data_IF_140474847103
#
_entry.id   IF_140474847103
#
_cell.length_a   1.000
_cell.length_b   1.000
_cell.length_c   1.000
_cell.angle_alpha   90.00
_cell.angle_beta   90.00
_cell.angle_gamma   90.00
#
_symmetry.space_group_name_H-M   'P 1'
#
loop_
_entity.id
_entity.type
_entity.pdbx_description
1 polymer ?
#
# COMPACT_ATOMS: atom_id res chain seq x y z
N UNK A 1 16.85 26.15 -6.86
CA UNK A 1 17.01 25.08 -5.82
C UNK A 1 15.84 24.97 -5.36
N UNK A 2 15.47 23.44 -5.10
CA UNK A 2 14.23 22.77 -4.44
C UNK A 2 14.40 23.26 -2.48
N UNK A 3 13.69 23.32 -2.13
CA UNK A 3 13.70 23.49 -0.32
C UNK A 3 13.30 22.10 0.18
N UNK A 4 13.72 21.53 1.55
CA UNK A 4 13.33 20.69 1.79
C UNK A 4 13.05 20.88 2.73
N UNK A 5 11.23 20.75 3.79
CA UNK A 5 10.98 20.98 4.83
C UNK A 5 11.09 19.78 5.18
N UNK A 6 11.85 19.34 6.38
CA UNK A 6 11.78 18.48 7.42
C UNK A 6 11.02 18.02 8.47
N UNK A 7 10.41 19.89 8.60
CA UNK A 7 9.48 19.69 10.05
C UNK A 7 8.12 19.60 9.39
N UNK A 8 7.60 18.52 8.80
CA UNK A 8 6.44 19.01 8.47
C UNK A 8 5.59 18.74 9.75
N UNK A 9 4.66 19.15 9.63
CA UNK A 9 3.34 19.35 10.96
C UNK A 9 2.29 18.29 10.69
N UNK A 10 1.61 17.66 11.46
CA UNK A 10 0.24 16.79 11.25
C UNK A 10 -0.94 17.73 10.47
N UNK A 11 -1.34 17.65 9.37
CA UNK A 11 -1.85 18.51 8.61
C UNK A 11 -1.33 18.89 7.23
N UNK A 12 0.03 18.96 7.61
CA UNK A 12 0.87 19.92 6.39
C UNK A 12 0.71 19.00 4.99
N UNK A 13 0.81 19.88 4.14
CA UNK A 13 0.63 19.09 2.32
C UNK A 13 1.79 19.47 1.81
N UNK A 14 2.15 18.64 1.11
CA UNK A 14 3.01 18.61 -0.04
C UNK A 14 2.44 18.35 -1.08
N UNK A 15 1.93 19.31 -2.26
CA UNK A 15 1.13 19.38 -3.01
C UNK A 15 2.21 18.89 -4.57
N UNK A 16 3.27 19.27 -4.82
CA UNK A 16 4.19 18.86 -5.68
C UNK A 16 5.30 19.09 -5.42
N UNK A 17 6.31 17.90 -5.68
CA UNK A 17 8.34 18.16 -5.76
C UNK A 17 8.40 18.04 -7.40
N UNK A 18 9.03 19.26 -7.77
CA UNK A 18 9.32 19.38 -9.38
C UNK A 18 10.78 19.18 -9.12
N UNK A 19 11.48 18.27 -9.78
CA UNK A 19 12.84 18.47 -10.33
C UNK A 19 12.85 19.04 -11.82
N UNK A 20 14.14 19.15 -12.08
CA UNK A 20 14.80 20.16 -13.07
C UNK A 20 13.88 19.70 -14.47
N UNK A 21 13.09 20.50 -14.40
CA UNK A 21 11.82 20.17 -16.04
C UNK A 21 11.24 19.00 -16.34
N UNK A 22 11.79 17.99 -16.73
CA UNK A 22 10.70 17.23 -17.04
C UNK A 22 10.51 16.22 -15.92
N UNK A 23 10.70 15.56 -15.36
CA UNK A 23 10.62 14.94 -14.13
C UNK A 23 9.81 15.12 -12.91
N UNK A 24 9.35 14.39 -12.32
CA UNK A 24 9.00 14.75 -10.99
C UNK A 24 8.89 13.21 -10.30
N UNK A 25 10.01 13.13 -8.89
CA UNK A 25 10.08 12.08 -7.88
C UNK A 25 10.52 12.66 -6.76
N UNK A 26 9.81 12.32 -5.31
CA UNK A 26 10.61 11.95 -4.64
C UNK A 26 11.52 10.74 -3.81
N UNK A 27 12.51 11.32 -3.68
CA UNK A 27 13.41 9.55 -3.10
C UNK A 27 13.59 9.99 -1.67
N UNK A 28 13.30 8.67 -1.24
CA UNK A 28 12.93 8.39 0.40
C UNK A 28 14.22 7.76 0.85
N UNK A 29 15.20 7.64 1.54
CA UNK A 29 15.91 6.61 2.01
C UNK A 29 15.64 6.32 2.95
N UNK A 30 14.80 6.34 3.56
CA UNK A 30 14.05 5.97 4.66
C UNK A 30 12.40 5.42 4.91
N UNK A 31 11.53 4.62 6.17
CA UNK A 31 10.65 4.75 5.80
C UNK A 31 9.71 5.70 5.40
N UNK A 32 8.30 5.33 4.63
CA UNK A 32 7.50 6.05 3.96
C UNK A 32 6.29 6.02 5.12
N UNK A 33 5.97 6.77 6.34
CA UNK A 33 4.58 6.04 7.74
C UNK A 33 3.57 7.35 6.73
N UNK A 34 2.61 6.74 5.97
CA UNK A 34 1.13 7.06 5.28
C UNK A 34 0.21 6.23 5.35
N UNK A 35 -0.94 6.96 6.11
CA UNK A 35 -2.34 6.47 6.31
C UNK A 35 -2.83 5.78 4.90
N UNK A 36 -2.50 6.38 3.39
CA UNK A 36 -2.89 5.96 2.29
C UNK A 36 -2.39 6.63 0.66
N UNK A 37 -2.28 5.55 0.24
CA UNK A 37 -1.17 5.77 -1.45
C UNK A 37 -1.70 5.51 -2.51
N UNK A 38 -1.96 6.52 -3.17
CA UNK A 38 -2.90 6.43 -3.92
C UNK A 38 -1.86 6.80 -5.45
N UNK A 39 -1.90 5.58 -6.32
CA UNK A 39 -1.25 5.88 -7.47
C UNK A 39 -1.87 6.03 -8.98
N UNK A 40 -1.85 6.97 -9.51
CA UNK A 40 -2.48 6.79 -10.83
C UNK A 40 -2.01 6.04 -12.08
N UNK A 41 -0.77 5.13 -11.60
CA UNK A 41 -0.24 4.43 -12.59
C UNK A 41 0.39 3.32 -11.45
N UNK A 42 1.41 2.24 -12.16
CA UNK A 42 1.60 0.96 -11.50
C UNK A 42 2.45 1.35 -10.29
N UNK A 43 1.98 0.77 -9.11
CA UNK A 43 3.15 0.92 -7.89
C UNK A 43 4.14 -0.53 -7.78
N UNK A 44 5.19 -0.11 -7.93
CA UNK A 44 6.27 -1.37 -8.54
C UNK A 44 7.76 -1.33 -7.63
N UNK A 45 7.51 -2.86 -6.69
CA UNK A 45 8.50 -3.01 -5.48
C UNK A 45 9.94 -3.66 -6.68
N UNK A 46 10.87 -3.24 -6.67
CA UNK A 46 12.11 -3.80 -7.39
C UNK A 46 12.69 -4.60 -6.34
N UNK A 47 12.72 -4.87 -4.96
CA UNK A 47 13.85 -5.27 -3.87
C UNK A 47 14.03 -7.22 -4.64
N UNK A 48 15.15 -7.30 -4.33
CA UNK A 48 15.10 -9.14 -5.12
C UNK A 48 15.65 -9.60 -3.40
N UNK A 49 15.66 -8.73 -2.55
CA UNK A 49 15.92 -9.75 -1.34
C UNK A 49 14.66 -9.16 -0.37
N UNK A 50 13.53 -8.44 -0.69
CA UNK A 50 12.80 -8.33 0.31
C UNK A 50 11.17 -8.40 -0.45
N UNK A 51 10.13 -8.87 0.20
CA UNK A 51 8.84 -9.05 -0.26
C UNK A 51 8.19 -7.69 -0.05
N UNK A 52 6.80 -7.68 -1.01
CA UNK A 52 5.91 -6.78 -0.31
C UNK A 52 4.83 -7.26 0.60
N UNK A 53 3.99 -6.71 1.31
CA UNK A 53 3.63 -7.28 2.53
C UNK A 53 2.21 -6.54 2.34
N UNK A 54 1.62 -7.53 1.93
CA UNK A 54 0.22 -7.28 2.20
C UNK A 54 -0.31 -7.09 3.78
N UNK A 55 -1.72 -6.29 3.73
CA UNK A 55 -1.91 -5.98 5.58
C UNK A 55 -1.88 -7.70 5.76
N UNK A 56 -1.75 -7.96 6.89
CA UNK A 56 -1.91 -9.06 8.09
C UNK A 56 -3.12 -8.42 8.73
N UNK A 57 -4.05 -9.82 9.00
CA UNK A 57 -4.99 -9.32 9.62
C UNK A 57 -5.86 -11.21 10.08
N UNK A 58 -6.15 -10.83 11.33
CA UNK A 58 -6.98 -11.74 11.84
C UNK A 58 -8.34 -12.31 10.86
N UNK A 59 -8.91 -13.63 10.83
CA UNK A 59 -10.41 -13.88 10.57
C UNK A 59 -11.11 -12.68 10.46
N UNK A 60 -11.66 -12.99 12.06
CA UNK A 60 -12.24 -11.67 12.72
C UNK A 60 -12.07 -10.22 11.84
N UNK A 61 -10.63 -9.40 11.39
CA UNK A 61 -10.41 -8.43 11.35
C UNK A 61 -10.78 -8.50 9.78
N UNK A 62 -10.47 -9.45 8.69
CA UNK A 62 -10.79 -9.53 7.36
C UNK A 62 -12.47 -9.60 7.72
N UNK A 63 -13.37 -10.16 8.31
CA UNK A 63 -14.36 -10.03 7.96
C UNK A 63 -15.15 -8.99 8.51
N UNK A 64 -14.78 -8.19 9.52
CA UNK A 64 -15.12 -6.98 9.67
C UNK A 64 -14.98 -5.82 8.95
N UNK A 65 -14.26 -5.78 7.88
CA UNK A 65 -14.02 -5.03 7.29
C UNK A 65 -15.12 -4.90 6.50
N UNK A 66 -15.54 -3.54 5.82
CA UNK A 66 -16.50 -2.50 5.02
C UNK A 66 -16.04 -1.75 4.11
N UNK A 67 -16.90 -1.03 3.31
CA UNK A 67 -16.81 -0.51 2.15
C UNK A 67 -15.28 -0.98 1.05
N UNK A 68 -15.51 -1.94 0.91
CA UNK A 68 -14.90 -3.03 0.03
C UNK A 68 -15.23 -2.64 -1.72
N UNK A 69 -14.71 -2.88 -2.00
CA UNK A 69 -14.84 -2.99 -3.68
C UNK A 69 -13.73 -4.18 -4.02
N UNK A 70 -14.04 -4.86 -5.31
CA UNK A 70 -13.46 -5.65 -5.80
C UNK A 70 -11.49 -5.39 -5.79
N UNK A 71 -10.86 -6.93 -5.95
CA UNK A 71 -9.18 -6.73 -5.93
C UNK A 71 -9.03 -6.16 -4.53
N UNK A 72 -9.78 -5.55 -3.48
CA UNK A 72 -8.67 -5.76 -1.84
C UNK A 72 -8.36 -7.09 -1.43
N UNK A 73 -6.97 -7.22 -1.50
CA UNK A 73 -6.22 -8.32 -0.73
C UNK A 73 -5.87 -8.11 0.56
N UNK A 74 -5.91 -9.22 1.74
CA UNK A 74 -5.02 -9.15 2.70
C UNK A 74 -4.62 -10.59 2.98
N UNK A 75 -3.54 -11.32 3.61
CA UNK A 75 -3.79 -12.05 4.33
C UNK A 75 -3.83 -12.73 5.73
N UNK A 76 -5.04 -13.38 5.75
CA UNK A 76 -5.42 -13.95 6.74
C UNK A 76 -4.65 -15.00 8.29
N UNK A 77 -3.85 -14.32 8.72
CA UNK A 77 -2.61 -15.26 9.97
C UNK A 77 -3.75 -16.17 10.34
N UNK A 78 -4.98 -16.50 11.00
CA UNK A 78 -5.63 -17.33 11.50
C UNK A 78 -5.67 -18.45 10.84
N UNK A 79 -5.75 -18.06 9.65
CA UNK A 79 -6.02 -19.38 8.46
C UNK A 79 -4.23 -19.52 7.72
N UNK A 80 -3.69 -18.78 7.49
CA UNK A 80 -2.48 -18.56 7.22
C UNK A 80 -2.91 -18.49 5.02
N UNK A 81 -3.36 -18.14 4.95
CA UNK A 81 -3.86 -17.93 3.31
C UNK A 81 -3.57 -16.14 2.90
N UNK A 82 -3.95 -16.19 1.80
CA UNK A 82 -3.89 -14.68 0.93
C UNK A 82 -5.25 -14.72 0.72
N UNK A 83 -6.23 -13.92 0.64
CA UNK A 83 -7.62 -13.64 0.48
C UNK A 83 -7.64 -12.55 -0.54
N UNK A 84 -8.65 -12.69 -1.35
CA UNK A 84 -9.18 -11.26 -2.30
C UNK A 84 -10.34 -11.36 -1.85
N UNK A 85 -10.73 -9.52 -2.08
CA UNK A 85 -12.76 -9.84 -2.53
C UNK A 85 -12.68 -9.29 -3.60
N UNK A 86 -14.12 -10.18 -3.81
CA UNK A 86 -14.21 -10.36 -5.50
C UNK A 86 -15.36 -9.18 -5.70
N UNK A 87 -15.89 -8.57 -4.65
CA UNK A 87 -16.78 -7.61 -4.74
C UNK A 87 -18.23 -8.12 -4.06
N UNK A 88 -18.48 -9.19 -3.64
CA UNK A 88 -19.15 -9.75 -2.83
C UNK A 88 -18.98 -10.27 -1.85
N UNK A 89 -18.04 -11.09 -1.78
CA UNK A 89 -17.35 -11.87 -1.10
C UNK A 89 -15.91 -12.18 -0.41
N UNK A 90 -15.09 -12.35 0.47
CA UNK A 90 -14.15 -13.31 0.27
C UNK A 90 -13.77 -14.34 -0.50
N UNK A 91 -12.45 -14.21 -0.79
CA UNK A 91 -12.28 -16.15 -1.48
C UNK A 91 -10.82 -16.18 -0.85
N UNK A 92 -10.27 -17.07 -0.60
CA UNK A 92 -8.93 -17.70 -0.18
C UNK A 92 -8.62 -17.55 -1.67
N UNK A 93 -7.43 -17.53 -1.55
CA UNK A 93 -6.17 -17.82 -2.79
C UNK A 93 -5.68 -18.94 -2.28
N UNK A 94 -5.94 -20.60 -3.38
CA UNK A 94 -5.83 -21.91 -2.94
C UNK A 94 -4.37 -21.67 -4.06
N UNK A 95 -3.76 -22.99 -3.21
CA UNK A 95 -2.39 -23.60 -3.99
C UNK A 95 -2.98 -24.92 -4.14
N UNK A 96 -2.73 -25.06 -5.84
CA UNK A 96 -2.86 -26.75 -6.27
C UNK A 96 -1.66 -26.89 -6.49
N UNK A 97 -1.22 -28.06 -5.57
CA UNK A 97 0.04 -28.73 -5.51
C UNK A 97 0.02 -29.57 -6.82
#
# INVERSE_FOLDING_TARGET
MAKFYTNLSSGDTVTAIQTNGSEYGISISQDLDCSKVTASGEVKCTSTTAPFYPPVVTTGQRTGMSGLTAGAMVYDSDIGSLYFYNGSTWKRVEVVA
#
